data_IF_022163423084
#
_entry.id   IF_022163423084
#
_cell.length_a   1.000
_cell.length_b   1.000
_cell.length_c   1.000
_cell.angle_alpha   90.00
_cell.angle_beta   90.00
_cell.angle_gamma   90.00
#
_symmetry.space_group_name_H-M   'P 1'
#
loop_
_entity.id
_entity.type
_entity.pdbx_description
1 polymer ?
#
# COMPACT_ATOMS: atom_id res chain seq x y z
N UNK A 1 3.92 -11.67 4.22
CA UNK A 1 2.58 -10.88 4.06
C UNK A 1 2.02 -12.15 3.79
N UNK A 2 0.56 -12.29 3.81
CA UNK A 2 -0.53 -12.87 3.76
C UNK A 2 -0.64 -13.19 1.84
N UNK A 3 -0.21 -12.14 1.37
CA UNK A 3 -0.15 -11.98 -0.44
C UNK A 3 1.28 -12.81 -0.68
N UNK A 4 2.16 -12.65 -0.18
CA UNK A 4 3.52 -13.31 -0.08
C UNK A 4 3.32 -14.71 -0.15
N UNK A 5 2.69 -15.08 1.08
CA UNK A 5 2.52 -16.71 1.19
C UNK A 5 1.74 -17.42 0.30
N UNK A 6 0.90 -16.07 -0.34
CA UNK A 6 -0.40 -16.98 -1.41
C UNK A 6 0.23 -17.41 -2.43
N UNK A 7 1.27 -16.49 -3.06
CA UNK A 7 1.83 -15.99 -4.45
C UNK A 7 3.35 -17.25 -4.38
N UNK A 8 3.68 -17.44 -2.81
CA UNK A 8 4.78 -18.91 -2.62
C UNK A 8 3.94 -20.02 -2.80
N UNK A 9 2.72 -20.62 -2.48
CA UNK A 9 2.29 -21.67 -2.19
C UNK A 9 0.95 -21.73 -3.66
N UNK A 10 0.31 -20.57 -4.14
CA UNK A 10 -0.27 -21.00 -5.30
C UNK A 10 0.14 -20.21 -6.33
N UNK A 11 0.01 -20.39 -7.64
CA UNK A 11 -0.17 -19.72 -9.24
C UNK A 11 -0.96 -18.73 -9.76
N UNK A 12 -0.38 -17.64 -8.78
CA UNK A 12 -1.50 -16.38 -8.55
C UNK A 12 -0.40 -15.16 -8.83
N UNK A 13 -0.64 -14.24 -9.46
CA UNK A 13 0.20 -12.56 -9.96
C UNK A 13 -1.09 -12.49 -8.85
N UNK A 14 0.56 -11.03 -7.85
CA UNK A 14 -0.83 -10.28 -7.44
C UNK A 14 -0.27 -8.68 -7.96
N UNK A 15 -1.23 -8.28 -8.26
CA UNK A 15 -0.49 -6.87 -9.13
C UNK A 15 -1.68 -5.62 -7.91
N UNK A 16 -0.82 -4.81 -7.08
CA UNK A 16 -0.75 -3.29 -6.44
C UNK A 16 -1.21 -2.27 -7.63
N UNK A 17 -2.52 -1.95 -7.29
CA UNK A 17 -3.53 -0.78 -7.46
C UNK A 17 -3.11 0.04 -6.76
N UNK A 18 -2.85 1.18 -6.95
CA UNK A 18 -3.00 2.48 -6.30
C UNK A 18 -4.56 3.24 -5.96
N UNK A 19 -4.71 3.44 -4.93
CA UNK A 19 -6.15 3.88 -4.35
C UNK A 19 -5.59 5.21 -3.81
N UNK A 20 -6.89 6.05 -3.72
CA UNK A 20 -6.61 7.91 -3.21
C UNK A 20 -7.29 7.83 -1.83
N UNK A 21 -6.88 6.93 -0.83
CA UNK A 21 -7.45 7.04 0.30
C UNK A 21 -7.73 8.47 0.89
N UNK A 22 -6.71 9.53 0.86
CA UNK A 22 -6.81 10.58 1.29
C UNK A 22 -5.87 11.37 0.10
N UNK A 23 -6.53 11.60 -0.66
CA UNK A 23 -5.90 12.43 -1.52
C UNK A 23 -5.36 14.48 -0.97
N UNK A 24 -6.83 14.29 -0.66
CA UNK A 24 -6.02 16.10 0.22
C UNK A 24 -5.29 16.19 1.19
N UNK A 25 -4.33 14.82 1.53
CA UNK A 25 -3.60 15.53 2.72
C UNK A 25 -2.77 15.98 2.38
N UNK A 26 -1.96 16.63 3.22
CA UNK A 26 -0.83 17.98 2.01
C UNK A 26 0.56 17.18 2.65
N UNK A 27 1.35 17.71 2.12
CA UNK A 27 3.31 17.42 2.25
C UNK A 27 2.99 16.97 3.94
N UNK A 28 3.04 18.25 4.26
CA UNK A 28 3.63 17.97 5.91
C UNK A 28 2.40 16.72 6.91
N UNK A 29 1.52 16.56 6.35
CA UNK A 29 0.66 15.88 7.24
C UNK A 29 -0.16 16.48 7.50
N UNK A 30 -1.23 15.29 7.95
CA UNK A 30 -2.13 15.78 9.10
C UNK A 30 -2.27 14.99 10.20
N UNK A 31 -2.63 15.25 11.52
CA UNK A 31 -2.93 14.49 12.52
C UNK A 31 -4.32 13.51 12.60
N UNK A 32 -4.27 12.58 12.86
CA UNK A 32 -5.73 11.69 13.43
C UNK A 32 -6.39 12.59 13.57
N UNK A 33 -6.43 13.39 14.62
CA UNK A 33 -7.66 14.33 15.09
C UNK A 33 -8.10 15.43 13.60
N UNK A 34 -6.82 15.81 13.26
CA UNK A 34 -7.05 16.85 12.04
C UNK A 34 -8.05 16.07 11.03
N UNK A 35 -7.48 14.92 10.47
CA UNK A 35 -7.89 13.94 9.50
C UNK A 35 -9.45 13.65 9.28
N UNK A 36 -9.72 13.35 11.15
CA UNK A 36 -10.90 13.18 11.44
C UNK A 36 -12.06 13.81 11.95
N UNK A 37 -11.54 15.12 11.97
CA UNK A 37 -12.58 16.75 12.01
C UNK A 37 -14.33 16.26 11.59
N UNK A 38 -15.17 16.60 12.78
CA UNK A 38 -16.56 15.94 12.35
C UNK A 38 -16.82 14.87 11.77
N UNK A 39 -16.63 14.06 11.65
CA UNK A 39 -16.31 12.50 12.07
C UNK A 39 -16.76 11.73 13.19
N UNK A 40 -17.62 10.85 13.29
CA UNK A 40 -17.70 10.30 14.35
C UNK A 40 -16.93 8.99 14.80
N UNK A 41 -15.43 8.82 14.61
CA UNK A 41 -14.47 8.08 14.97
C UNK A 41 -13.67 8.53 15.95
N UNK A 42 -13.94 7.25 17.03
CA UNK A 42 -12.94 6.72 18.48
C UNK A 42 -11.51 6.64 17.69
N UNK A 43 -10.81 7.73 17.38
CA UNK A 43 -9.24 7.54 17.00
C UNK A 43 -8.16 6.56 18.05
N UNK A 44 -8.41 6.93 19.45
CA UNK A 44 -8.14 5.41 20.38
C UNK A 44 -8.45 4.34 20.39
N UNK A 45 -9.96 3.80 20.17
CA UNK A 45 -10.59 2.76 19.96
C UNK A 45 -9.67 1.78 18.69
N UNK A 46 -9.99 2.80 17.81
CA UNK A 46 -9.32 2.44 16.44
C UNK A 46 -7.78 1.74 16.43
N UNK A 47 -6.86 2.57 17.06
CA UNK A 47 -4.97 2.64 17.20
C UNK A 47 -5.49 1.40 18.05
N UNK A 48 -5.71 1.46 19.13
CA UNK A 48 -5.84 0.14 19.76
C UNK A 48 -6.19 -1.44 19.33
N UNK A 49 -7.08 -1.03 18.47
CA UNK A 49 -7.69 -2.29 17.29
C UNK A 49 -6.32 -2.58 16.25
N UNK A 50 -5.56 -1.70 15.76
CA UNK A 50 -4.71 -1.79 14.46
C UNK A 50 -3.71 -2.36 15.92
N UNK A 51 -3.54 -2.00 16.99
CA UNK A 51 -2.63 -2.46 17.47
C UNK A 51 -2.54 -4.26 18.05
N UNK A 52 -3.27 -4.29 18.03
CA UNK A 52 -3.87 -6.10 18.74
C UNK A 52 -3.75 -6.75 17.26
N UNK A 53 -4.24 -6.24 16.13
CA UNK A 53 -4.45 -7.19 14.90
C UNK A 53 -2.49 -6.90 14.66
N UNK A 54 -1.91 -6.06 14.89
CA UNK A 54 -0.62 -5.93 14.38
C UNK A 54 0.25 -7.14 15.02
N UNK A 55 -0.20 -7.43 16.35
CA UNK A 55 0.57 -8.21 17.67
C UNK A 55 -0.14 -9.58 17.52
N UNK A 56 -0.99 -9.63 17.06
CA UNK A 56 -1.45 -10.94 16.82
C UNK A 56 -1.00 -11.80 15.77
N UNK A 57 -0.42 -11.14 14.44
CA UNK A 57 0.65 -11.49 13.28
C UNK A 57 1.81 -11.06 13.84
N UNK A 58 2.39 -10.83 14.86
CA UNK A 58 3.47 -10.80 15.01
C UNK A 58 4.36 -9.26 13.74
N UNK A 59 3.81 -8.75 13.29
CA UNK A 59 3.71 -7.67 12.67
C UNK A 59 4.26 -6.54 13.54
N UNK A 60 5.74 -5.70 13.21
CA UNK A 60 5.87 -4.30 13.75
C UNK A 60 4.69 -3.54 13.50
N UNK A 61 4.62 -2.48 14.44
CA UNK A 61 3.71 -1.66 14.09
C UNK A 61 4.27 0.02 15.12
N UNK A 62 4.88 0.80 14.69
CA UNK A 62 5.46 1.74 15.08
C UNK A 62 4.01 3.11 15.69
N UNK A 63 4.65 3.66 16.22
CA UNK A 63 3.38 5.19 16.70
C UNK A 63 3.75 5.97 15.68
N UNK A 64 2.62 6.34 14.85
CA UNK A 64 2.81 7.40 13.73
C UNK A 64 1.86 8.78 14.12
N UNK A 65 2.09 10.00 14.38
CA UNK A 65 2.27 10.86 14.49
C UNK A 65 0.63 11.66 13.81
N UNK A 66 1.19 11.13 12.12
CA UNK A 66 0.57 12.10 11.27
C UNK A 66 -0.05 10.96 9.96
N UNK A 67 -1.07 11.32 9.08
CA UNK A 67 -1.17 10.69 8.30
C UNK A 67 -0.42 11.81 6.97
N UNK A 68 0.21 10.68 5.84
CA UNK A 68 0.67 11.80 5.18
C UNK A 68 0.42 11.34 3.37
N UNK A 69 0.63 12.28 2.09
CA UNK A 69 0.10 12.28 1.38
C UNK A 69 0.91 11.07 0.58
N UNK A 70 0.25 10.12 0.11
CA UNK A 70 0.96 8.82 -0.52
C UNK A 70 1.05 9.22 -1.74
N UNK A 71 0.79 10.55 -2.48
CA UNK A 71 0.72 10.21 -4.36
C UNK A 71 2.08 9.96 -4.54
N UNK A 72 3.40 10.79 -4.41
CA UNK A 72 4.55 10.26 -4.79
C UNK A 72 5.33 9.06 -4.71
N UNK A 73 5.01 8.74 -3.51
CA UNK A 73 5.24 7.29 -3.00
C UNK A 73 4.68 6.21 -3.77
N UNK A 74 3.40 6.43 -4.66
CA UNK A 74 2.57 5.63 -5.44
C UNK A 74 2.78 5.75 -6.89
N UNK A 75 3.43 7.19 -7.15
CA UNK A 75 4.19 7.37 -8.68
C UNK A 75 5.24 6.22 -8.84
N UNK A 76 6.55 6.36 -7.59
CA UNK A 76 7.86 6.07 -7.54
C UNK A 76 7.20 3.89 -6.98
N UNK A 77 6.61 3.83 -6.52
CA UNK A 77 5.89 2.24 -7.00
C UNK A 77 5.80 1.77 -7.95
N UNK A 78 5.54 3.03 -9.17
CA UNK A 78 4.93 2.42 -10.36
C UNK A 78 6.52 2.33 -11.09
N UNK A 79 7.45 3.13 -10.68
CA UNK A 79 8.35 2.83 -11.73
C UNK A 79 9.62 1.83 -10.84
N UNK A 80 9.54 1.79 -9.46
CA UNK A 80 10.48 0.43 -9.19
C UNK A 80 9.70 -1.04 -9.71
N UNK A 81 8.54 -0.95 -9.94
CA UNK A 81 7.55 -1.89 -10.71
C UNK A 81 8.22 -2.25 -11.93
N UNK A 82 8.52 -1.22 -12.81
CA UNK A 82 8.98 -1.34 -14.09
C UNK A 82 10.21 -1.96 -13.83
N UNK A 83 11.20 -1.80 -12.90
CA UNK A 83 12.40 -1.97 -12.72
C UNK A 83 12.97 -3.32 -12.09
N UNK A 84 11.41 -3.71 -11.89
CA UNK A 84 11.18 -5.40 -11.41
C UNK A 84 11.63 -5.20 -9.78
N UNK A 85 11.09 -4.34 -9.21
CA UNK A 85 11.83 -3.92 -7.47
C UNK A 85 10.02 -3.38 -7.52
N UNK A 86 9.11 -3.84 -7.44
CA UNK A 86 7.80 -3.22 -7.46
C UNK A 86 7.43 -3.96 -6.16
N UNK A 87 7.48 -5.12 -5.47
CA UNK A 87 7.18 -6.22 -4.33
C UNK A 87 8.22 -5.77 -3.57
N UNK A 88 9.72 -4.98 -3.42
CA UNK A 88 10.74 -4.43 -2.39
C UNK A 88 10.13 -3.35 -2.21
N UNK A 89 10.14 -2.40 -3.30
CA UNK A 89 9.65 -1.26 -2.63
C UNK A 89 8.43 -0.69 -1.98
N UNK A 90 7.65 -1.47 -2.40
CA UNK A 90 6.00 -1.66 -1.60
C UNK A 90 6.70 -2.44 -0.10
N UNK A 91 6.97 -3.49 0.40
CA UNK A 91 7.44 -3.80 1.82
C UNK A 91 8.68 -2.70 2.46
N UNK A 92 9.21 -2.13 1.23
CA UNK A 92 10.01 -0.47 2.16
C UNK A 92 9.34 0.39 2.35
N UNK A 93 8.28 0.77 1.56
CA UNK A 93 7.65 2.36 1.80
C UNK A 93 6.72 1.52 3.23
N UNK A 94 5.74 0.43 3.36
CA UNK A 94 4.91 0.38 4.23
C UNK A 94 5.72 0.03 5.36
N UNK A 95 7.26 -0.61 5.64
CA UNK A 95 7.70 -0.29 7.21
C UNK A 95 8.38 0.80 6.80
N UNK A 96 8.42 1.96 6.47
CA UNK A 96 8.61 3.36 6.75
C UNK A 96 7.62 4.35 7.09
N UNK A 97 6.40 4.43 6.80
CA UNK A 97 5.23 4.39 6.76
C UNK A 97 4.65 3.89 8.35
N UNK A 98 4.88 2.91 8.85
CA UNK A 98 3.89 1.93 9.44
C UNK A 98 4.58 2.04 10.99
N UNK A 99 6.00 1.23 10.52
CA UNK A 99 6.63 0.85 11.88
C UNK A 99 7.66 2.58 12.34
N UNK A 100 8.32 2.99 11.20
CA UNK A 100 9.43 4.13 11.40
C UNK A 100 8.82 5.68 11.29
N UNK A 101 7.31 5.70 10.95
CA UNK A 101 6.65 7.17 10.95
C UNK A 101 7.26 8.06 10.05
N UNK A 102 7.98 7.15 8.88
CA UNK A 102 8.25 8.64 7.61
C UNK A 102 7.49 9.12 6.74
N UNK A 103 7.75 10.20 6.92
CA UNK A 103 7.12 11.11 5.66
C UNK A 103 7.20 10.38 4.52
N UNK A 104 6.42 9.92 3.77
CA UNK A 104 6.28 9.21 2.51
C UNK A 104 6.06 10.30 1.13
N UNK A 105 5.50 11.74 1.78
CA UNK A 105 5.23 12.74 0.72
C UNK A 105 6.71 13.52 0.54
N UNK A 106 7.98 13.08 1.40
CA UNK A 106 9.01 14.19 0.96
C UNK A 106 10.13 13.41 -0.30
N UNK A 107 10.49 13.79 -1.02
CA UNK A 107 11.14 13.66 -2.23
C UNK A 107 12.37 12.65 -1.50
N UNK A 108 13.10 13.69 -0.50
CA UNK A 108 14.20 12.84 -0.01
C UNK A 108 14.46 11.26 0.55
N UNK A 109 13.24 11.53 1.45
CA UNK A 109 12.62 10.57 1.89
C UNK A 109 12.39 9.31 0.93
N UNK A 110 12.33 9.36 -0.15
CA UNK A 110 11.18 8.14 -1.31
C UNK A 110 12.62 8.14 -1.51
N UNK A 111 13.39 9.05 -2.28
CA UNK A 111 14.38 8.49 -3.10
C UNK A 111 15.70 7.77 -1.67
N UNK A 112 15.84 8.04 -0.34
CA UNK A 112 16.73 7.44 0.18
C UNK A 112 16.32 5.58 0.33
N UNK A 113 15.01 5.39 -0.10
CA UNK A 113 13.80 4.39 0.23
C UNK A 113 14.68 3.68 -0.74
N UNK A 114 14.41 4.02 -2.42
CA UNK A 114 14.61 3.83 -3.16
C UNK A 114 15.88 3.18 -3.29
N UNK A 115 17.00 3.82 -2.92
CA UNK A 115 18.23 3.35 -2.94
C UNK A 115 18.97 2.43 -2.23
N UNK A 116 17.34 2.29 -0.65
CA UNK A 116 17.81 1.01 -0.03
C UNK A 116 17.51 -0.40 -0.57
N UNK A 117 17.09 -0.59 -1.58
CA UNK A 117 16.60 -1.57 -2.37
C UNK A 117 17.50 -1.74 -3.77
N UNK A 118 18.07 -0.73 -3.86
CA UNK A 118 19.57 -1.20 -5.16
C UNK A 118 18.50 -0.03 -6.39
N UNK A 119 18.00 0.54 -5.99
CA UNK A 119 16.82 1.31 -7.35
C UNK A 119 18.50 2.79 -7.12
N UNK A 120 18.47 3.29 -8.37
CA UNK A 120 19.40 4.77 -8.83
C UNK A 120 18.83 5.81 -8.17
N UNK A 121 19.64 6.71 -7.34
CA UNK A 121 18.88 7.87 -6.57
C UNK A 121 18.61 9.01 -7.66
N UNK A 122 19.55 9.08 -8.34
CA UNK A 122 19.22 10.60 -9.44
C UNK A 122 17.92 9.95 -10.07
N UNK A 123 17.65 8.06 -10.64
CA UNK A 123 16.75 8.49 -11.45
C UNK A 123 15.55 8.26 -10.48
N UNK A 124 15.66 7.58 -9.12
CA UNK A 124 14.40 8.13 -8.43
C UNK A 124 13.89 9.55 -8.27
N UNK A 125 14.76 10.32 -7.89
CA UNK A 125 14.76 12.25 -7.82
C UNK A 125 14.12 12.39 -8.95
N UNK A 126 14.59 12.20 -10.39
CA UNK A 126 14.11 12.28 -11.81
C UNK A 126 12.84 12.05 -12.08
N UNK A 127 12.19 10.56 -11.56
CA UNK A 127 10.87 10.24 -11.53
C UNK A 127 9.78 11.15 -10.86
N UNK A 128 10.34 11.59 -9.41
CA UNK A 128 9.63 12.59 -8.58
C UNK A 128 9.23 14.16 -9.50
N UNK A 129 10.49 14.95 -9.62
CA UNK A 129 10.67 15.58 -10.28
C UNK A 129 9.73 15.78 -11.40
N UNK A 130 9.69 14.73 -12.14
CA UNK A 130 9.23 15.03 -13.31
C UNK A 130 7.56 14.71 -13.80
N UNK A 131 7.39 13.56 -12.51
CA UNK A 131 6.13 13.09 -12.22
C UNK A 131 5.94 12.00 -13.19
N UNK A 132 6.84 11.56 -14.38
CA UNK A 132 6.68 10.69 -15.09
C UNK A 132 5.62 9.41 -15.05
N UNK A 133 5.43 9.08 -13.90
CA UNK A 133 4.10 7.82 -13.76
C UNK A 133 3.21 8.68 -12.77
N UNK A 134 2.74 9.78 -12.86
CA UNK A 134 1.43 10.18 -12.79
C UNK A 134 0.45 9.45 -13.44
N UNK A 135 0.57 9.68 -14.88
CA UNK A 135 0.15 9.29 -15.35
C UNK A 135 -1.30 7.71 -15.35
N UNK A 136 0.13 7.40 -14.85
CA UNK A 136 -0.48 5.17 -14.81
C UNK A 136 -0.88 5.30 -13.17
N UNK A 137 -0.41 6.13 -12.15
CA UNK A 137 -1.35 6.39 -10.95
C UNK A 137 -3.07 7.45 -11.20
N UNK A 138 -2.79 7.78 -11.86
CA UNK A 138 -3.94 8.50 -12.29
C UNK A 138 -5.57 7.00 -12.81
N UNK A 139 -4.50 6.34 -13.68
CA UNK A 139 -5.16 5.45 -14.09
C UNK A 139 -5.75 4.21 -13.32
N UNK A 140 -4.68 4.09 -12.50
CA UNK A 140 -5.22 3.20 -11.22
C UNK A 140 -6.17 3.76 -10.38
N UNK A 141 -6.26 5.04 -9.79
CA UNK A 141 -7.08 5.74 -9.53
C UNK A 141 -8.88 5.76 -10.43
N UNK A 142 -8.78 6.05 -11.35
CA UNK A 142 -9.86 5.92 -11.96
C UNK A 142 -10.26 4.29 -12.24
N UNK A 143 -9.69 3.43 -12.23
CA UNK A 143 -9.77 2.27 -12.45
C UNK A 143 -10.73 1.94 -11.39
N UNK A 144 -9.79 1.94 -9.83
CA UNK A 144 -10.44 1.60 -8.61
C UNK A 144 -11.59 2.18 -8.27
N UNK A 145 -11.82 3.89 -9.11
CA UNK A 145 -13.14 4.24 -9.04
C UNK A 145 -14.54 3.69 -9.61
N UNK A 146 -13.99 3.62 -10.90
CA UNK A 146 -14.65 2.49 -11.79
C UNK A 146 -15.18 1.27 -11.08
N UNK A 147 -14.46 0.17 -10.25
CA UNK A 147 -14.87 -0.88 -9.50
C UNK A 147 -15.33 -0.59 -8.35
N UNK A 148 -15.66 0.82 -7.81
CA UNK A 148 -16.73 0.95 -6.82
C UNK A 148 -15.88 0.62 -5.52
N UNK A 149 -14.19 1.10 -5.71
CA UNK A 149 -13.60 0.24 -4.32
C UNK A 149 -13.91 2.24 -3.30
N UNK A 150 -14.40 1.72 -2.27
CA UNK A 150 -14.57 2.74 -1.20
C UNK A 150 -13.47 2.30 0.02
N UNK A 151 -13.03 1.36 0.09
CA UNK A 151 -12.06 0.61 1.40
C UNK A 151 -10.56 -0.40 0.81
N UNK A 152 -9.79 -0.05 1.40
CA UNK A 152 -8.65 -0.38 1.54
C UNK A 152 -7.99 -1.63 2.65
N UNK A 153 -7.41 -3.03 2.86
CA UNK A 153 -7.38 -3.14 1.38
C UNK A 153 -8.39 -3.77 0.94
N UNK A 154 -9.23 -3.80 -0.49
CA UNK A 154 -9.69 -4.36 -1.89
C UNK A 154 -8.83 -5.30 -2.60
N UNK A 155 -9.69 -6.80 -2.72
CA UNK A 155 -8.84 -7.73 -3.45
C UNK A 155 -9.91 -8.11 -4.40
N UNK A 156 -9.36 -8.30 -5.71
CA UNK A 156 -10.23 -8.60 -6.80
C UNK A 156 -9.56 -9.49 -7.99
N UNK A 157 -10.59 -10.27 -7.94
CA UNK A 157 -9.96 -11.83 -8.85
C UNK A 157 -11.05 -11.49 -10.25
N UNK A 158 -11.33 -11.16 -11.44
CA UNK A 158 -11.83 -10.90 -12.51
C UNK A 158 -13.51 -10.06 -11.94
N UNK A 159 -14.36 -10.33 -11.38
CA UNK A 159 -15.47 -9.92 -11.08
C UNK A 159 -15.67 -9.65 -9.69
N UNK A 160 -15.45 -10.60 -9.09
CA UNK A 160 -15.48 -10.85 -7.42
C UNK A 160 -14.69 -9.93 -6.94
N UNK A 161 -15.00 -9.41 -5.19
CA UNK A 161 -14.17 -8.68 -4.62
C UNK A 161 -14.40 -8.96 -3.07
N UNK A 162 -13.28 -9.00 -2.39
CA UNK A 162 -13.53 -9.11 -1.08
C UNK A 162 -12.37 -7.73 -0.41
N UNK A 163 -13.36 -6.65 0.60
CA UNK A 163 -12.95 -5.94 1.18
C UNK A 163 -12.14 -6.37 2.56
N UNK A 164 -11.52 -5.45 3.03
CA UNK A 164 -11.11 -5.38 4.16
C UNK A 164 -9.98 -6.83 4.68
N UNK A 165 -9.14 -6.16 5.59
CA UNK A 165 -8.46 -7.08 6.11
C UNK A 165 -8.91 -8.45 6.30
N UNK A 166 -8.49 -9.88 5.98
CA UNK A 166 -8.80 -11.22 6.06
C UNK A 166 -8.26 -11.95 6.13
N UNK A 167 -8.38 -13.23 7.01
CA UNK A 167 -7.87 -14.56 7.40
C UNK A 167 -7.06 -14.96 5.61
N UNK A 168 -5.75 -15.53 6.13
CA UNK A 168 -5.22 -16.26 4.90
C UNK A 168 -6.44 -17.45 4.08
N UNK A 169 -6.76 -17.79 5.09
CA UNK A 169 -7.58 -19.28 4.38
C UNK A 169 -9.14 -18.54 3.58
N UNK A 170 -9.35 -16.89 3.64
CA UNK A 170 -10.08 -16.54 2.92
C UNK A 170 -9.95 -15.62 1.97
N UNK A 171 -8.22 -15.14 1.66
CA UNK A 171 -7.80 -14.79 0.44
C UNK A 171 -7.55 -16.26 -0.08
N UNK A 172 -7.40 -17.63 0.29
CA UNK A 172 -7.26 -18.53 -0.50
C UNK A 172 -8.37 -19.15 -1.22
N UNK A 173 -9.76 -19.18 -0.37
CA UNK A 173 -10.62 -19.41 -0.82
C UNK A 173 -10.70 -18.82 -2.24
N UNK A 174 -10.57 -17.72 -2.26
CA UNK A 174 -11.08 -16.75 -3.03
C UNK A 174 -10.11 -16.67 -4.26
N UNK A 175 -9.02 -17.02 -4.09
CA UNK A 175 -7.68 -17.31 -4.85
C UNK A 175 -8.10 -18.78 -5.53
N UNK A 176 -8.76 -19.78 -5.11
CA UNK A 176 -8.95 -20.77 -5.54
C UNK A 176 -10.17 -21.03 -6.08
N UNK A 177 -11.23 -20.75 -5.22
CA UNK A 177 -12.68 -20.36 -6.12
C UNK A 177 -12.46 -20.13 -7.77
N UNK A 178 -11.49 -18.73 -7.98
CA UNK A 178 -11.26 -18.21 -9.09
C UNK A 178 -10.24 -18.82 -10.00
N UNK A 179 -10.32 -20.41 -9.39
CA UNK A 179 -9.29 -21.35 -10.73
C UNK A 179 -7.81 -21.23 -10.15
N UNK A 180 -7.05 -20.84 -9.16
CA UNK A 180 -5.80 -20.80 -9.10
C UNK A 180 -5.35 -22.03 -8.26
N UNK A 181 -4.48 -22.91 -8.77
CA UNK A 181 -3.60 -23.86 -8.81
C UNK A 181 -2.39 -23.87 -7.36
N UNK A 182 -2.58 -24.71 -7.18
CA UNK A 182 -1.39 -25.16 -6.39
C UNK A 182 0.19 -24.98 -6.84
N UNK A 183 1.29 -24.44 -6.82
CA UNK A 183 2.49 -24.36 -7.68
C UNK A 183 3.13 -25.58 -7.21
N UNK A 184 3.43 -26.21 -8.14
CA UNK A 184 4.41 -27.59 -8.31
C UNK A 184 5.76 -27.15 -7.72
N UNK A 185 6.74 -27.47 -7.14
CA UNK A 185 7.45 -27.60 -6.53
C UNK A 185 8.71 -27.36 -7.17
#
# INVERSE_FOLDING_TARGET
>A
MRTDRLKKEYEVEVRWLAFPLHPEVPEQGLTLEELFVGRDVDIPAAQQRLKRVAASLSLPLGVRAKTYNSRLAQELAKWAESQGKGDEFHHTVFRAYFVDGKNIAMTDELVALAASIGLPTDKARQVILTRSFRGQVDADWARSHAFGITAVPTFIIDDQRIVGFQPYEVLLQFATGSGARVRQG
#
